data_IF_298049244138
#
_entry.id   IF_298049244138
#
_cell.length_a   1.000
_cell.length_b   1.000
_cell.length_c   1.000
_cell.angle_alpha   90.00
_cell.angle_beta   90.00
_cell.angle_gamma   90.00
#
_symmetry.space_group_name_H-M   'P 1'
#
loop_
_entity.id
_entity.type
_entity.pdbx_description
1 polymer ?
#
# COMPACT_ATOMS: atom_id res chain seq x y z
N UNK A 1 -5.66 -16.15 -13.33
CA UNK A 1 -4.10 -16.42 -13.66
C UNK A 1 -3.47 -15.16 -14.33
N UNK A 2 -3.74 -14.68 -15.31
CA UNK A 2 -2.91 -13.93 -16.43
C UNK A 2 -2.17 -12.69 -15.68
N UNK A 3 -3.32 -11.91 -14.35
CA UNK A 3 -2.52 -10.78 -13.81
C UNK A 3 -1.18 -11.24 -13.13
N UNK A 4 -1.50 -12.38 -11.97
CA UNK A 4 -0.38 -12.62 -11.36
C UNK A 4 0.87 -13.34 -12.27
N UNK A 5 0.61 -14.28 -13.23
CA UNK A 5 1.91 -14.68 -13.93
C UNK A 5 2.44 -13.25 -14.67
N UNK A 6 1.61 -12.41 -14.76
CA UNK A 6 2.14 -11.03 -15.49
C UNK A 6 3.54 -10.46 -15.01
N UNK A 7 2.41 -9.77 -13.17
CA UNK A 7 3.39 -9.10 -12.46
C UNK A 7 4.46 -9.64 -11.94
N UNK A 8 4.24 -11.07 -12.03
CA UNK A 8 5.30 -12.40 -11.16
C UNK A 8 6.33 -12.21 -12.20
N UNK A 9 6.82 -12.17 -14.07
CA UNK A 9 7.08 -12.03 -14.86
C UNK A 9 7.76 -10.55 -14.84
N UNK A 10 7.32 -10.27 -14.03
CA UNK A 10 7.88 -8.23 -14.59
C UNK A 10 9.01 -8.20 -13.15
N UNK A 11 8.31 -9.08 -12.59
CA UNK A 11 9.46 -8.73 -10.79
C UNK A 11 11.12 -9.65 -10.91
N UNK A 12 10.57 -10.65 -11.70
CA UNK A 12 11.32 -11.76 -12.03
C UNK A 12 12.43 -10.75 -12.97
N UNK A 13 12.13 -10.24 -14.26
CA UNK A 13 12.86 -9.82 -15.05
C UNK A 13 13.53 -7.96 -14.64
N UNK A 14 13.16 -7.63 -13.49
CA UNK A 14 12.76 -6.42 -13.39
C UNK A 14 14.22 -5.75 -14.09
N UNK A 15 15.50 -6.50 -13.81
CA UNK A 15 17.00 -6.15 -14.16
C UNK A 15 17.11 -5.68 -15.82
N UNK A 16 16.70 -7.34 -16.23
CA UNK A 16 16.36 -7.06 -17.83
C UNK A 16 15.77 -6.24 -18.70
N UNK A 17 14.43 -5.68 -17.82
CA UNK A 17 13.54 -4.35 -18.17
C UNK A 17 14.21 -3.05 -18.34
N UNK A 18 14.69 -2.92 -17.05
CA UNK A 18 15.56 -2.24 -16.70
C UNK A 18 16.29 -1.70 -18.04
N UNK A 19 17.45 -2.44 -18.22
CA UNK A 19 18.80 -2.59 -19.28
C UNK A 19 17.75 -2.78 -20.54
N UNK A 20 16.87 -2.71 -20.92
CA UNK A 20 16.36 -2.57 -22.12
C UNK A 20 16.06 -0.91 -21.80
N UNK A 21 15.05 -1.18 -20.81
CA UNK A 21 14.94 0.51 -21.27
C UNK A 21 15.62 1.54 -21.01
N UNK A 22 16.99 1.35 -20.86
CA UNK A 22 18.01 2.46 -20.60
C UNK A 22 18.24 2.35 -21.90
N UNK A 23 18.86 1.31 -22.69
CA UNK A 23 19.29 1.17 -24.19
C UNK A 23 18.19 2.22 -25.31
N UNK A 24 16.75 1.72 -24.92
CA UNK A 24 16.22 2.18 -25.73
C UNK A 24 15.68 4.46 -25.23
N UNK A 25 16.08 4.63 -24.44
CA UNK A 25 16.01 5.95 -24.13
C UNK A 25 17.06 6.60 -25.00
N UNK A 26 18.25 5.94 -25.40
CA UNK A 26 19.16 6.93 -26.07
C UNK A 26 18.71 6.51 -27.38
N UNK A 27 18.28 5.58 -27.91
CA UNK A 27 17.97 5.10 -29.23
C UNK A 27 16.90 4.61 -29.72
N UNK A 28 16.02 4.74 -30.69
CA UNK A 28 15.28 4.67 -31.10
C UNK A 28 13.73 5.35 -31.13
N UNK A 29 12.57 5.11 -31.78
CA UNK A 29 11.37 5.93 -32.53
C UNK A 29 10.35 6.02 -31.58
N UNK A 30 10.94 5.37 -29.97
CA UNK A 30 9.99 5.55 -28.74
C UNK A 30 11.02 6.07 -27.97
N UNK A 31 11.92 6.73 -28.22
CA UNK A 31 12.70 7.22 -26.90
C UNK A 31 12.07 8.01 -25.59
N UNK A 32 10.90 8.74 -26.24
CA UNK A 32 10.39 9.58 -25.22
C UNK A 32 9.59 8.82 -23.78
N UNK A 33 8.73 7.67 -24.46
CA UNK A 33 7.99 6.36 -24.07
C UNK A 33 8.84 5.41 -23.49
N UNK A 34 10.25 5.13 -24.00
CA UNK A 34 11.11 4.48 -22.72
C UNK A 34 11.66 5.27 -21.60
N UNK A 35 12.10 7.01 -22.11
CA UNK A 35 12.20 7.57 -20.42
C UNK A 35 10.94 7.70 -19.49
N UNK A 36 9.68 7.76 -20.06
CA UNK A 36 8.73 7.48 -19.32
C UNK A 36 8.72 6.69 -18.59
N UNK A 37 8.33 4.91 -18.81
CA UNK A 37 8.45 3.83 -18.62
C UNK A 37 9.70 3.63 -17.37
N UNK A 38 11.21 3.96 -18.12
CA UNK A 38 12.40 3.38 -17.31
C UNK A 38 11.78 4.46 -15.75
N UNK A 39 11.44 5.82 -15.99
CA UNK A 39 11.32 6.52 -14.81
C UNK A 39 10.79 6.44 -13.72
N UNK A 40 9.49 5.34 -14.40
CA UNK A 40 8.54 4.73 -13.13
C UNK A 40 9.08 3.39 -12.83
N UNK A 41 10.08 2.72 -13.52
CA UNK A 41 10.62 1.32 -13.11
C UNK A 41 11.53 1.57 -12.11
N UNK A 42 11.74 3.00 -12.32
CA UNK A 42 13.21 3.20 -11.19
C UNK A 42 12.71 4.18 -10.10
N UNK A 43 11.04 4.12 -9.70
CA UNK A 43 10.41 4.65 -8.62
C UNK A 43 10.35 3.40 -7.29
N UNK A 44 10.77 3.74 -6.46
CA UNK A 44 10.77 2.75 -5.18
C UNK A 44 9.36 2.55 -5.00
N UNK A 45 8.35 3.56 -4.80
CA UNK A 45 7.35 3.52 -4.74
C UNK A 45 6.19 2.06 -5.50
N UNK A 46 6.96 2.78 -6.82
CA UNK A 46 6.55 1.13 -7.98
C UNK A 46 6.81 -0.23 -7.81
N UNK A 47 8.03 0.16 -6.64
CA UNK A 47 9.00 -1.43 -7.03
C UNK A 47 8.10 -1.70 -5.82
N UNK A 48 7.60 -1.26 -4.59
CA UNK A 48 6.86 -1.77 -2.89
C UNK A 48 5.44 -2.29 -3.86
N UNK A 49 5.04 -1.23 -4.63
CA UNK A 49 3.33 -1.72 -5.03
C UNK A 49 3.67 -3.11 -6.13
N UNK A 50 4.37 -3.11 -6.67
CA UNK A 50 4.30 -4.39 -7.35
C UNK A 50 5.03 -5.84 -6.79
N UNK A 51 5.61 -5.87 -5.54
CA UNK A 51 5.97 -6.83 -4.88
C UNK A 51 4.87 -6.80 -4.16
N UNK A 52 4.04 -5.92 -3.50
CA UNK A 52 2.73 -6.26 -2.89
C UNK A 52 1.81 -6.35 -3.28
N UNK A 53 1.63 -6.80 -4.60
CA UNK A 53 0.68 -6.88 -6.25
C UNK A 53 0.90 -8.42 -6.07
N UNK A 54 2.06 -8.18 -6.31
CA UNK A 54 2.35 -9.88 -6.45
C UNK A 54 1.73 -10.85 -5.95
N UNK A 55 2.04 -10.73 -4.18
CA UNK A 55 1.73 -11.41 -3.15
C UNK A 55 0.19 -11.45 -2.85
N UNK A 56 -0.20 -10.36 -3.19
CA UNK A 56 -1.98 -10.52 -3.20
C UNK A 56 -2.35 -11.66 -4.35
N UNK A 57 -1.91 -11.05 -5.66
CA UNK A 57 -2.39 -11.62 -6.79
C UNK A 57 -2.22 -13.15 -6.66
N UNK A 58 -0.97 -13.35 -6.03
CA UNK A 58 -0.82 -15.19 -5.99
C UNK A 58 -1.94 -15.68 -4.60
N UNK A 59 -2.32 -14.88 -3.73
CA UNK A 59 -3.48 -15.47 -2.87
C UNK A 59 -4.37 -16.10 -3.37
N UNK A 60 -5.14 -14.73 -4.22
CA UNK A 60 -6.34 -15.00 -5.16
C UNK A 60 -5.98 -16.01 -6.02
N UNK A 61 -4.91 -16.18 -7.06
CA UNK A 61 -4.97 -16.97 -7.54
C UNK A 61 -5.28 -18.49 -7.24
N UNK A 62 -4.31 -18.56 -5.84
CA UNK A 62 -4.47 -19.87 -5.54
C UNK A 62 -5.70 -20.64 -4.75
N UNK A 63 -6.28 -19.29 -4.24
CA UNK A 63 -8.24 -19.23 -3.83
C UNK A 63 -8.75 -19.94 -5.06
N UNK A 64 -8.60 -18.72 -5.75
CA UNK A 64 -9.27 -19.23 -7.61
C UNK A 64 -9.04 -20.52 -8.51
N UNK A 65 -7.98 -20.97 -8.22
CA UNK A 65 -7.61 -22.43 -8.93
C UNK A 65 -7.76 -23.66 -8.31
N UNK A 66 -7.76 -23.43 -6.84
CA UNK A 66 -8.31 -24.78 -6.10
C UNK A 66 -10.18 -24.70 -5.61
N UNK A 67 -10.76 -23.44 -6.03
CA UNK A 67 -12.21 -23.55 -5.91
C UNK A 67 -12.60 -23.79 -7.34
N UNK A 68 -12.34 -23.72 -8.49
CA UNK A 68 -12.25 -24.21 -9.83
C UNK A 68 -11.95 -25.60 -9.50
N UNK A 69 -11.81 -26.54 -8.73
CA UNK A 69 -11.37 -28.06 -8.97
C UNK A 69 -13.25 -28.33 -8.76
N UNK A 70 -12.92 -29.92 -9.26
CA UNK A 70 -14.34 -30.36 -9.43
C UNK A 70 -14.63 -31.27 -8.55
N UNK A 71 -13.77 -31.67 -7.38
CA UNK A 71 -14.20 -32.44 -6.17
C UNK A 71 -14.11 -31.79 -5.19
N UNK A 72 -14.07 -30.35 -4.92
CA UNK A 72 -14.23 -29.22 -3.91
C UNK A 72 -15.43 -29.46 -2.73
N UNK A 73 -15.51 -30.01 -1.55
CA UNK A 73 -16.44 -30.51 -0.62
C UNK A 73 -16.51 -29.27 -0.20
N UNK A 74 -18.06 -28.07 0.53
CA UNK A 74 -18.21 -27.66 1.08
C UNK A 74 -17.20 -26.58 2.08
N UNK A 75 -17.17 -27.89 2.83
CA UNK A 75 -16.56 -27.53 3.99
C UNK A 75 -15.27 -27.35 3.91
N UNK A 76 -14.58 -27.71 2.59
CA UNK A 76 -13.30 -27.62 2.72
C UNK A 76 -12.64 -26.35 1.42
N UNK A 77 -14.04 -25.94 0.86
CA UNK A 77 -14.02 -24.39 0.14
C UNK A 77 -14.42 -23.53 1.32
N UNK A 78 -14.96 -23.34 2.30
CA UNK A 78 -15.04 -22.63 3.68
C UNK A 78 -13.92 -22.21 3.81
N UNK A 79 -12.90 -23.55 4.41
CA UNK A 79 -11.76 -23.57 4.90
C UNK A 79 -10.24 -22.99 3.91
N UNK A 80 -10.63 -23.16 2.61
CA UNK A 80 -9.53 -22.76 1.38
C UNK A 80 -9.87 -21.30 1.96
N UNK A 81 -11.22 -20.32 1.73
CA UNK A 81 -11.35 -19.20 2.02
C UNK A 81 -10.64 -18.46 2.88
N UNK A 82 -10.86 -19.33 4.00
CA UNK A 82 -10.17 -18.47 5.21
C UNK A 82 -9.02 -18.34 5.08
N UNK A 83 -8.16 -18.83 4.44
CA UNK A 83 -6.61 -18.74 4.28
C UNK A 83 -6.47 -17.57 3.40
N UNK A 84 -6.85 -16.96 2.19
CA UNK A 84 -6.72 -15.79 1.66
C UNK A 84 -7.21 -14.81 2.28
N UNK A 85 -8.15 -14.80 2.71
CA UNK A 85 -9.21 -13.66 3.97
C UNK A 85 -7.63 -13.55 5.41
N UNK A 86 -7.01 -14.65 5.75
CA UNK A 86 -5.92 -14.58 6.98
C UNK A 86 -5.00 -13.53 6.36
N UNK A 87 -4.32 -14.19 5.06
CA UNK A 87 -3.26 -13.39 4.90
C UNK A 87 -3.51 -11.72 4.19
N UNK A 88 -4.89 -12.05 3.53
CA UNK A 88 -5.07 -10.28 3.46
C UNK A 88 -5.07 -9.56 4.40
N UNK A 89 -5.29 -9.85 5.74
CA UNK A 89 -5.34 -9.30 6.55
C UNK A 89 -4.21 -9.18 7.36
N UNK A 90 -3.25 -9.57 7.18
CA UNK A 90 -1.64 -9.97 7.35
C UNK A 90 -1.05 -9.05 6.53
N UNK A 91 -1.53 -8.89 4.93
CA UNK A 91 -1.04 -7.58 4.43
C UNK A 91 -1.69 -5.62 4.91
N UNK A 92 -2.36 -5.86 6.09
CA UNK A 92 -2.62 -4.30 6.90
C UNK A 92 -1.43 -4.32 8.20
N UNK A 93 -0.74 -5.64 8.41
CA UNK A 93 0.38 -5.04 9.55
C UNK A 93 1.64 -4.43 8.95
N UNK A 94 1.92 -3.64 10.08
CA UNK A 94 3.63 -3.32 9.33
C UNK A 94 4.64 -4.35 8.76
N UNK A 95 4.77 -5.24 9.99
CA UNK A 95 5.44 -6.43 9.62
C UNK A 95 5.50 -7.20 8.26
N UNK A 96 4.51 -6.85 7.50
CA UNK A 96 4.32 -6.84 6.21
C UNK A 96 4.82 -6.71 5.40
N UNK A 97 4.56 -4.94 5.61
CA UNK A 97 5.56 -3.78 4.59
C UNK A 97 6.86 -3.71 5.11
N UNK A 98 7.03 -4.05 6.31
CA UNK A 98 9.11 -4.03 6.44
C UNK A 98 9.55 -5.19 5.48
N UNK A 99 8.62 -6.36 5.10
CA UNK A 99 9.40 -6.98 4.51
C UNK A 99 9.38 -6.51 2.79
N UNK A 100 8.22 -6.03 2.62
CA UNK A 100 8.06 -5.43 1.14
C UNK A 100 9.07 -4.19 1.30
N UNK A 101 9.35 -3.75 2.30
CA UNK A 101 10.74 -2.43 1.94
C UNK A 101 12.05 -3.08 1.85
N UNK A 102 11.82 -4.36 2.78
CA UNK A 102 13.27 -4.77 2.57
C UNK A 102 13.66 -5.16 1.11
N UNK A 103 12.41 -6.01 0.24
CA UNK A 103 12.90 -6.72 -0.64
C UNK A 103 12.69 -5.53 -1.77
N UNK A 104 12.14 -4.68 -1.69
CA UNK A 104 12.17 -3.52 -2.22
C UNK A 104 13.54 -2.54 -2.70
N UNK A 105 14.22 -2.52 -1.66
CA UNK A 105 15.41 -1.92 -0.77
C UNK A 105 16.46 -2.96 -1.67
N UNK A 106 16.69 -4.27 -1.81
CA UNK A 106 17.32 -5.10 -2.17
C UNK A 106 17.24 -4.87 -3.91
N UNK A 107 15.99 -4.93 -4.50
CA UNK A 107 16.32 -4.88 -5.90
C UNK A 107 16.52 -2.99 -6.14
N UNK A 108 15.98 -2.01 -5.44
CA UNK A 108 17.09 -0.94 -5.67
C UNK A 108 18.46 -0.88 -5.73
N UNK A 109 18.99 -1.49 -4.41
CA UNK A 109 20.70 -1.82 -4.53
C UNK A 109 21.13 -2.16 -6.15
N UNK A 110 20.58 -3.29 -6.13
CA UNK A 110 20.94 -4.10 -7.44
C UNK A 110 20.91 -3.30 -8.52
N UNK A 111 19.79 -2.66 -8.56
CA UNK A 111 20.03 -1.74 -9.90
C UNK A 111 20.28 -0.07 -9.83
N UNK A 112 21.16 0.33 -8.67
CA UNK A 112 21.54 1.36 -8.40
C UNK A 112 20.24 2.77 -8.29
N UNK A 113 19.29 2.60 -8.16
CA UNK A 113 17.93 3.13 -7.79
C UNK A 113 18.36 3.68 -6.66
N UNK A 114 17.96 5.30 -6.94
CA UNK A 114 18.71 6.15 -5.63
C UNK A 114 16.71 5.69 -4.72
N UNK A 115 17.39 5.07 -3.54
CA UNK A 115 16.56 4.95 -2.00
C UNK A 115 16.46 5.65 -1.31
N UNK A 116 16.03 7.63 -1.27
CA UNK A 116 16.06 7.92 -0.87
C UNK A 116 14.42 7.89 0.28
N UNK A 117 14.98 7.90 1.20
CA UNK A 117 13.80 7.88 2.71
C UNK A 117 13.77 9.38 2.71
N UNK A 118 13.17 10.18 1.93
CA UNK A 118 12.34 11.54 1.68
C UNK A 118 11.50 11.31 3.07
N UNK A 119 12.11 12.02 3.69
CA UNK A 119 10.65 12.15 5.25
C UNK A 119 10.08 13.07 4.31
N UNK A 120 8.72 12.05 3.65
CA UNK A 120 7.41 13.10 3.02
C UNK A 120 7.47 14.13 4.14
N UNK A 121 7.49 14.93 3.66
CA UNK A 121 6.92 16.38 4.19
C UNK A 121 5.46 16.20 4.60
N UNK A 122 5.00 15.61 5.76
CA UNK A 122 3.83 15.84 5.52
C UNK A 122 2.94 16.86 5.36
N UNK A 123 1.80 16.99 4.52
CA UNK A 123 1.20 18.24 4.54
C UNK A 123 0.81 18.63 6.07
N UNK A 124 1.23 19.51 6.66
CA UNK A 124 0.73 20.30 8.10
C UNK A 124 -0.89 19.84 7.92
N UNK A 125 -1.62 18.98 8.73
CA UNK A 125 -2.58 18.98 9.20
C UNK A 125 -3.48 20.45 9.49
N UNK A 126 -4.56 20.44 8.64
CA UNK A 126 -5.17 21.86 8.31
C UNK A 126 -6.75 21.72 8.99
N UNK A 127 -6.00 21.29 10.47
CA UNK A 127 -8.09 21.12 11.53
C UNK A 127 -8.51 22.78 11.13
N UNK A 128 -9.94 22.57 10.88
CA UNK A 128 -10.83 23.82 10.45
C UNK A 128 -10.74 24.32 12.19
N UNK A 129 -10.33 25.52 11.84
CA UNK A 129 -10.15 26.55 13.55
C UNK A 129 -11.89 26.49 14.02
N UNK A 130 -12.29 26.60 13.05
CA UNK A 130 -14.21 26.78 13.55
C UNK A 130 -14.69 25.96 14.12
N UNK A 131 -14.27 24.49 14.37
CA UNK A 131 -15.02 23.35 14.97
C UNK A 131 -16.03 23.82 15.77
N UNK A 132 -15.11 24.81 16.86
CA UNK A 132 -15.49 25.60 17.96
C UNK A 132 -17.37 25.84 17.80
N UNK A 133 -17.20 26.83 16.57
CA UNK A 133 -18.29 27.22 16.51
C UNK A 133 -19.89 26.50 16.47
N UNK A 134 -19.80 24.70 16.09
CA UNK A 134 -20.85 23.99 16.27
C UNK A 134 -20.98 23.97 17.95
N UNK A 135 -21.58 24.73 18.80
CA UNK A 135 -21.93 24.33 19.90
C UNK A 135 -23.48 23.58 19.35
N UNK A 136 -23.21 22.32 19.15
CA UNK A 136 -24.74 21.38 19.14
C UNK A 136 -25.57 21.71 20.15
N UNK A 137 -26.20 22.53 20.59
CA UNK A 137 -27.17 22.13 22.25
C UNK A 137 -28.15 21.16 21.47
N UNK A 138 -27.90 19.69 22.35
CA UNK A 138 -28.63 18.82 22.51
C UNK A 138 -29.75 19.39 23.43
N UNK A 139 -30.92 19.08 22.35
CA UNK A 139 -32.14 19.64 22.90
C UNK A 139 -32.64 18.38 23.80
N UNK A 140 -31.84 17.95 25.24
CA UNK A 140 -32.46 16.85 25.63
C UNK A 140 -32.71 17.52 26.95
N UNK A 141 -34.41 17.47 27.26
CA UNK A 141 -35.01 18.46 28.43
C UNK A 141 -34.07 18.57 29.73
N UNK A 142 -34.30 19.95 30.25
CA UNK A 142 -34.06 20.37 31.29
C UNK A 142 -33.56 19.56 32.67
N UNK A 143 -32.47 19.05 32.67
CA UNK A 143 -31.89 18.67 33.79
C UNK A 143 -31.47 20.08 35.08
N UNK A 144 -31.88 20.05 35.46
CA UNK A 144 -30.84 21.21 36.83
C UNK A 144 -29.52 20.79 37.38
N UNK A 145 -28.86 21.25 36.49
CA UNK A 145 -27.08 21.57 37.15
C UNK A 145 -26.91 23.06 38.38
N UNK A 146 -26.46 22.55 39.12
CA UNK A 146 -26.48 23.58 39.98
C UNK A 146 -25.21 23.60 39.49
N UNK A 147 -24.62 25.18 39.38
CA UNK A 147 -23.44 25.88 39.08
C UNK A 147 -22.39 25.62 40.50
N UNK A 148 -21.49 25.04 39.88
CA UNK A 148 -20.37 25.20 41.12
C UNK A 148 -19.28 25.80 40.11
N UNK A 149 -18.25 27.07 39.87
CA UNK A 149 -17.71 28.13 40.08
C UNK A 149 -16.53 27.44 39.24
N UNK A 150 -15.46 27.68 38.60
CA UNK A 150 -14.29 28.25 38.36
C UNK A 150 -13.53 27.52 39.08
N UNK A 151 -11.99 26.90 38.31
CA UNK A 151 -11.26 26.65 38.68
C UNK A 151 -10.24 26.68 37.57
N UNK A 152 -9.43 27.60 37.15
CA UNK A 152 -8.64 28.19 36.00
C UNK A 152 -7.39 27.34 36.70
N UNK A 153 -6.72 26.42 36.04
CA UNK A 153 -5.57 26.09 36.03
C UNK A 153 -4.70 25.86 34.14
N UNK A 154 -4.23 27.27 34.38
CA UNK A 154 -3.06 27.18 33.32
C UNK A 154 -1.76 26.11 33.76
N UNK A 155 -1.56 25.16 32.74
CA UNK A 155 -0.14 24.40 32.63
C UNK A 155 0.42 25.03 31.02
N UNK A 156 1.75 25.38 31.44
CA UNK A 156 2.45 25.79 30.35
C UNK A 156 3.37 24.41 29.94
N UNK A 157 3.57 24.10 28.76
CA UNK A 157 4.30 23.00 28.14
C UNK A 157 4.41 22.81 27.00
#
# INVERSE_FOLDING_TARGET
AYWYKSIQKVNMRFTEILEVLSILSHQGDQTARAIGILKEFSNISFIKTSHAMEILLQTIHCASVELQGASIIQSSAINLLQNPKQNIQKMRSDTFWDKINNSAKLVAEKNEIVYENSSRNRRPVRLNRNLQDFFIQSTIGQGTYENNSNTSIENNL
#
